data_IF_186110656612
#
_entry.id   IF_186110656612
#
_cell.length_a   1.000
_cell.length_b   1.000
_cell.length_c   1.000
_cell.angle_alpha   90.00
_cell.angle_beta   90.00
_cell.angle_gamma   90.00
#
_symmetry.space_group_name_H-M   'P 1'
#
loop_
_entity.id
_entity.type
_entity.pdbx_description
1 polymer ?
#
# COMPACT_ATOMS: atom_id res chain seq x y z
N UNK A 1 16.11 -8.46 28.70
CA UNK A 1 15.68 -8.63 29.32
C UNK A 1 14.68 -9.87 29.91
N UNK A 2 14.93 -10.86 30.79
CA UNK A 2 14.95 -12.44 31.04
C UNK A 2 13.71 -12.82 30.55
N UNK A 3 12.73 -12.58 29.50
CA UNK A 3 11.63 -12.85 29.33
C UNK A 3 11.38 -14.13 28.71
N UNK A 4 10.88 -15.37 29.40
CA UNK A 4 10.76 -16.57 29.11
C UNK A 4 9.94 -16.56 27.56
N UNK A 5 10.26 -17.62 26.57
CA UNK A 5 10.25 -17.67 25.38
C UNK A 5 7.93 -17.76 25.50
N UNK A 6 7.63 -18.14 26.71
CA UNK A 6 6.16 -18.75 26.64
C UNK A 6 5.72 -16.73 27.05
N UNK A 7 6.28 -15.98 27.51
CA UNK A 7 5.90 -14.95 28.19
C UNK A 7 5.89 -14.09 26.97
N UNK A 8 6.91 -14.23 26.34
CA UNK A 8 7.15 -13.16 24.92
C UNK A 8 6.17 -13.71 24.04
N UNK A 9 5.68 -15.08 23.94
CA UNK A 9 4.63 -15.76 22.71
C UNK A 9 3.45 -15.01 22.97
N UNK A 10 3.00 -15.12 24.32
CA UNK A 10 1.71 -14.65 24.91
C UNK A 10 1.88 -13.16 24.97
N UNK A 11 3.12 -12.77 24.92
CA UNK A 11 2.62 -11.06 24.29
C UNK A 11 2.18 -10.49 22.74
N UNK A 12 3.14 -11.33 21.98
CA UNK A 12 3.10 -11.68 20.51
C UNK A 12 1.52 -12.01 20.09
N UNK A 13 0.76 -12.92 20.81
CA UNK A 13 -0.43 -13.38 20.68
C UNK A 13 -1.68 -12.02 20.94
N UNK A 14 -1.73 -12.04 22.48
CA UNK A 14 -2.57 -10.77 22.85
C UNK A 14 -2.50 -9.63 23.12
N UNK A 15 -1.21 -9.48 22.94
CA UNK A 15 -0.28 -7.97 23.20
C UNK A 15 0.53 -7.22 24.53
N UNK A 16 0.03 -6.30 24.76
CA UNK A 16 0.53 -5.17 26.09
C UNK A 16 -0.62 -4.87 26.87
N UNK A 17 -0.07 -4.75 28.21
CA UNK A 17 -0.61 -4.07 29.16
C UNK A 17 0.53 -3.24 30.18
N UNK A 18 0.96 -1.75 29.25
CA UNK A 18 1.75 -1.47 30.00
C UNK A 18 0.90 -0.31 31.19
N UNK A 19 2.34 -0.30 32.38
CA UNK A 19 1.64 0.37 33.69
C UNK A 19 2.75 1.71 33.91
N UNK A 20 2.57 2.86 33.38
CA UNK A 20 3.09 3.96 33.54
C UNK A 20 2.32 5.09 34.08
N UNK A 21 3.46 5.91 34.86
CA UNK A 21 2.49 6.91 35.13
C UNK A 21 1.93 7.74 34.47
N UNK A 22 2.34 7.44 33.01
CA UNK A 22 1.28 8.48 32.22
C UNK A 22 0.16 7.54 31.51
N UNK A 23 -1.08 7.77 31.29
CA UNK A 23 -1.91 7.41 30.69
C UNK A 23 -1.59 7.70 29.27
N UNK A 24 -1.46 8.59 28.67
CA UNK A 24 -1.37 8.59 27.12
C UNK A 24 -0.16 7.47 26.81
N UNK A 25 0.87 7.47 27.36
CA UNK A 25 2.19 6.08 27.28
C UNK A 25 1.70 4.87 27.44
N UNK A 26 0.86 4.50 28.09
CA UNK A 26 -0.11 3.61 28.56
C UNK A 26 -1.09 2.97 27.42
N UNK A 27 -1.73 3.88 26.72
CA UNK A 27 -2.53 3.64 25.26
C UNK A 27 -2.14 3.71 24.10
N UNK A 28 -0.70 4.49 24.08
CA UNK A 28 0.13 4.39 22.87
C UNK A 28 1.23 2.80 22.78
N UNK A 29 1.24 2.05 24.02
CA UNK A 29 1.99 1.17 24.25
C UNK A 29 1.14 0.17 24.46
N UNK A 30 -0.30 0.28 24.48
CA UNK A 30 -1.06 -1.07 24.50
C UNK A 30 -1.12 -1.48 23.31
N UNK A 31 -1.29 -3.04 23.01
CA UNK A 31 -1.95 -3.59 21.95
C UNK A 31 -2.39 -4.53 22.13
N UNK A 32 -3.43 -5.34 21.23
CA UNK A 32 -4.07 -6.44 21.23
C UNK A 32 -3.26 -7.83 20.81
N UNK A 33 -2.09 -7.72 20.04
CA UNK A 33 -1.13 -8.46 19.54
C UNK A 33 -1.82 -8.70 18.39
N UNK A 34 -1.34 -10.25 17.64
CA UNK A 34 -2.21 -10.91 16.58
C UNK A 34 -3.42 -10.96 16.64
N UNK A 35 -3.85 -11.16 18.16
CA UNK A 35 -5.71 -11.80 18.38
C UNK A 35 -6.11 -10.10 17.72
N UNK A 36 -5.94 -8.73 18.30
CA UNK A 36 -6.27 -7.76 18.16
C UNK A 36 -6.03 -7.19 16.88
N UNK A 37 -5.57 -7.68 15.92
CA UNK A 37 -5.01 -7.49 14.80
C UNK A 37 -5.52 -7.94 13.47
N UNK A 38 -6.50 -9.58 13.61
CA UNK A 38 -7.12 -10.13 12.95
C UNK A 38 -7.53 -10.12 12.12
N UNK A 39 -8.67 -8.94 12.62
CA UNK A 39 -9.46 -8.07 11.23
C UNK A 39 -8.37 -7.83 10.29
N UNK A 40 -7.63 -6.79 10.65
CA UNK A 40 -6.35 -6.11 9.88
C UNK A 40 -5.72 -7.11 8.98
N UNK A 41 -5.41 -8.29 9.44
CA UNK A 41 -4.83 -9.85 9.06
C UNK A 41 -5.94 -10.25 7.71
N UNK A 42 -6.98 -10.23 8.09
CA UNK A 42 -8.40 -10.69 7.36
C UNK A 42 -7.81 -9.71 5.88
N UNK A 43 -8.31 -8.70 6.28
CA UNK A 43 -8.21 -7.52 4.93
C UNK A 43 -7.04 -7.50 4.43
N UNK A 44 -6.09 -7.38 5.19
CA UNK A 44 -4.81 -7.55 4.09
C UNK A 44 -4.96 -9.07 3.42
N UNK A 45 -4.57 -10.31 3.58
CA UNK A 45 -4.94 -11.55 2.93
C UNK A 45 -5.75 -11.42 2.07
N UNK A 46 -6.89 -11.04 2.18
CA UNK A 46 -8.55 -10.86 1.02
C UNK A 46 -7.74 -10.05 -0.08
N UNK A 47 -7.05 -8.58 0.33
CA UNK A 47 -6.91 -7.72 -0.87
C UNK A 47 -5.22 -8.48 -2.07
N UNK A 48 -4.71 -8.90 -0.65
CA UNK A 48 -3.25 -9.70 -1.06
C UNK A 48 -3.93 -10.41 -2.54
N UNK A 49 -5.13 -11.50 -2.20
CA UNK A 49 -5.01 -12.52 -2.66
C UNK A 49 -5.81 -11.80 -3.96
N UNK A 50 -6.61 -10.45 -4.07
CA UNK A 50 -7.48 -10.55 -5.11
C UNK A 50 -5.99 -9.73 -6.18
N UNK A 51 -5.12 -8.72 -5.92
CA UNK A 51 -4.05 -8.21 -6.16
C UNK A 51 -3.15 -9.10 -7.14
N UNK A 52 -3.26 -10.66 -6.45
CA UNK A 52 -2.42 -11.52 -7.59
C UNK A 52 -3.37 -12.27 -8.32
N UNK A 53 -4.63 -12.62 -8.40
CA UNK A 53 -5.32 -12.73 -9.43
C UNK A 53 -5.51 -11.74 -10.31
N UNK A 54 -5.57 -10.55 -10.00
CA UNK A 54 -5.40 -9.69 -11.38
C UNK A 54 -4.21 -9.47 -11.87
N UNK A 55 -3.14 -9.61 -10.65
CA UNK A 55 -1.73 -9.67 -11.77
C UNK A 55 -1.46 -10.76 -12.57
N UNK A 56 -1.76 -11.75 -11.89
CA UNK A 56 -1.62 -13.65 -13.41
C UNK A 56 -2.72 -13.34 -14.41
N UNK A 57 -3.67 -12.34 -14.54
CA UNK A 57 -4.76 -12.54 -15.57
C UNK A 57 -4.11 -11.35 -16.17
N UNK A 58 -3.59 -10.83 -16.13
CA UNK A 58 -2.92 -9.71 -17.17
C UNK A 58 -3.76 -8.39 -17.10
N UNK A 59 -4.53 -7.93 -16.01
CA UNK A 59 -5.40 -6.88 -15.91
C UNK A 59 -4.87 -5.83 -15.30
N UNK A 60 -3.78 -5.96 -14.45
CA UNK A 60 -3.10 -5.11 -14.13
C UNK A 60 -2.53 -4.10 -15.37
N UNK A 61 -1.64 -5.22 -16.39
CA UNK A 61 -1.07 -4.67 -16.96
C UNK A 61 -1.62 -4.10 -18.04
N UNK A 62 -2.95 -4.27 -18.82
CA UNK A 62 -4.08 -3.69 -19.72
C UNK A 62 -4.33 -2.62 -19.62
N UNK A 63 -4.74 -2.42 -17.67
CA UNK A 63 -4.89 -1.10 -17.13
C UNK A 63 -3.64 -0.24 -17.00
N UNK A 64 -3.10 -0.57 -17.24
CA UNK A 64 -1.74 0.23 -17.33
C UNK A 64 -1.37 1.06 -18.65
N UNK A 65 -1.61 0.21 -19.76
CA UNK A 65 -1.34 0.67 -21.07
C UNK A 65 -2.85 1.15 -21.55
N UNK A 66 -3.98 0.95 -21.00
CA UNK A 66 -5.35 1.68 -21.33
C UNK A 66 -5.17 3.63 -20.91
N UNK A 67 -4.62 3.48 -19.93
CA UNK A 67 -4.45 4.77 -19.58
C UNK A 67 -3.71 5.39 -19.85
N UNK A 68 -2.58 4.86 -21.20
CA UNK A 68 -1.55 5.88 -21.53
C UNK A 68 -1.93 5.40 -23.16
N UNK A 69 -2.55 4.62 -23.25
CA UNK A 69 -2.72 3.99 -24.92
C UNK A 69 -3.22 5.81 -25.79
N UNK A 70 -3.87 6.31 -25.70
CA UNK A 70 -4.45 7.68 -25.98
C UNK A 70 -3.66 8.96 -25.74
N UNK A 71 -2.58 8.67 -24.86
CA UNK A 71 -1.69 9.77 -24.85
C UNK A 71 -0.49 10.08 -25.92
N UNK A 72 -0.56 11.44 -25.98
CA UNK A 72 0.54 11.68 -27.40
C UNK A 72 1.27 13.08 -26.97
N UNK A 73 1.12 13.45 -25.68
CA UNK A 73 1.98 14.74 -25.20
C UNK A 73 3.29 14.23 -24.10
N UNK A 74 3.89 14.53 -23.81
CA UNK A 74 5.01 14.17 -22.66
C UNK A 74 4.26 14.45 -20.93
N UNK A 75 3.28 15.40 -20.81
CA UNK A 75 3.39 15.66 -19.84
C UNK A 75 1.84 14.81 -19.31
N UNK A 76 0.74 14.80 -20.48
CA UNK A 76 -0.16 13.48 -20.65
C UNK A 76 0.21 12.21 -19.92
N UNK A 77 1.02 11.85 -20.65
CA UNK A 77 2.02 10.50 -20.13
C UNK A 77 2.33 10.67 -18.99
N UNK A 78 3.42 11.60 -18.06
CA UNK A 78 3.60 11.23 -16.79
C UNK A 78 2.02 11.49 -15.94
N UNK A 79 1.24 12.10 -16.17
CA UNK A 79 -0.39 12.29 -15.86
C UNK A 79 -0.90 10.85 -15.61
N UNK A 80 -0.92 10.26 -16.77
CA UNK A 80 -1.54 9.05 -17.34
C UNK A 80 -0.47 8.04 -16.45
N UNK A 81 1.13 7.71 -16.26
CA UNK A 81 1.24 7.09 -15.41
C UNK A 81 0.54 7.16 -13.95
N UNK A 82 0.29 8.12 -13.20
CA UNK A 82 0.09 8.67 -12.21
C UNK A 82 -1.12 8.16 -11.68
N UNK A 83 -1.82 8.12 -12.84
CA UNK A 83 -3.21 7.83 -12.86
C UNK A 83 -3.32 6.18 -12.80
N UNK A 84 -2.54 5.33 -13.77
CA UNK A 84 -1.99 4.20 -13.61
C UNK A 84 -1.60 3.78 -12.23
N UNK A 85 -0.79 4.45 -11.36
CA UNK A 85 -0.40 3.55 -10.29
C UNK A 85 -1.09 3.75 -9.26
N UNK A 86 -1.97 4.83 -9.19
CA UNK A 86 -3.03 4.97 -7.80
C UNK A 86 -3.72 3.79 -8.22
N UNK A 87 -4.50 3.61 -9.12
CA UNK A 87 -5.25 2.84 -9.72
C UNK A 87 -5.10 1.04 -9.52
N UNK A 88 -3.51 0.95 -9.98
CA UNK A 88 -3.07 -0.64 -9.35
C UNK A 88 -3.12 -0.63 -7.85
N UNK A 89 -2.32 0.31 -7.63
CA UNK A 89 -2.51 0.36 -5.90
C UNK A 89 -3.59 0.36 -5.60
N UNK A 90 -4.99 0.97 -5.31
CA UNK A 90 -6.12 0.37 -5.01
C UNK A 90 -6.90 -0.88 -5.65
N UNK A 91 -6.42 -1.86 -6.45
CA UNK A 91 -7.01 -2.21 -6.90
C UNK A 91 -5.87 -3.81 -6.25
N UNK A 92 -5.29 -3.61 -6.46
CA UNK A 92 -3.84 -4.74 -5.47
C UNK A 92 -3.90 -4.65 -4.29
N UNK A 93 -3.95 -3.47 -3.70
CA UNK A 93 -3.23 -3.20 -2.39
C UNK A 93 -2.35 -3.22 -1.89
N UNK A 94 -1.19 -3.04 -3.59
CA UNK A 94 0.13 -3.42 -3.04
C UNK A 94 1.13 -1.92 -3.42
N UNK A 95 1.74 -1.30 -2.95
CA UNK A 95 2.48 -0.50 -3.37
C UNK A 95 3.75 -0.55 -4.26
N UNK A 96 4.13 -1.83 -4.22
CA UNK A 96 5.50 -2.39 -4.72
C UNK A 96 4.83 -2.88 -6.49
N UNK A 97 3.68 -3.45 -6.41
CA UNK A 97 2.90 -3.08 -7.59
C UNK A 97 2.38 -2.18 -8.36
N UNK A 98 2.08 -0.97 -7.80
CA UNK A 98 1.93 0.60 -8.42
C UNK A 98 3.08 1.05 -8.93
N UNK A 99 4.06 0.27 -8.35
CA UNK A 99 5.58 1.43 -8.81
C UNK A 99 5.84 0.60 -10.17
N UNK A 100 6.31 -0.88 -9.99
CA UNK A 100 6.99 -1.79 -11.08
C UNK A 100 6.29 -2.10 -12.32
N UNK A 101 4.55 -2.07 -12.22
CA UNK A 101 3.75 -2.14 -13.29
C UNK A 101 3.93 -1.13 -14.35
N UNK A 102 3.38 -0.10 -14.01
CA UNK A 102 3.56 0.85 -15.23
C UNK A 102 4.84 0.99 -15.11
N UNK A 103 5.81 1.29 -14.35
CA UNK A 103 7.29 1.42 -14.70
C UNK A 103 8.01 0.39 -15.60
N UNK A 104 7.75 -0.61 -15.55
CA UNK A 104 7.83 -1.72 -16.94
C UNK A 104 6.92 -1.74 -17.96
N UNK A 105 6.09 -1.95 -17.87
CA UNK A 105 4.92 -1.40 -19.22
C UNK A 105 4.75 0.11 -19.60
N UNK A 106 5.64 0.74 -19.17
CA UNK A 106 5.22 2.39 -20.18
C UNK A 106 6.68 2.61 -20.05
N UNK A 107 7.51 1.89 -20.17
CA UNK A 107 9.49 2.28 -19.97
C UNK A 107 9.59 2.98 -22.06
N UNK A 108 8.98 1.86 -22.46
CA UNK A 108 8.92 2.28 -24.32
C UNK A 108 8.03 3.60 -24.80
N UNK A 109 7.02 3.64 -23.96
CA UNK A 109 6.38 5.03 -24.34
C UNK A 109 7.22 5.97 -23.57
N UNK A 110 7.48 6.08 -22.64
CA UNK A 110 8.07 7.12 -22.32
C UNK A 110 9.64 7.56 -23.13
N UNK A 111 10.55 6.51 -23.73
CA UNK A 111 11.59 6.67 -24.94
C UNK A 111 11.21 7.00 -26.01
N UNK A 112 10.10 6.80 -26.38
CA UNK A 112 9.00 7.22 -27.89
C UNK A 112 9.13 8.87 -27.80
N UNK A 113 9.11 8.85 -26.86
CA UNK A 113 8.46 10.86 -26.88
C UNK A 113 9.36 11.27 -25.97
N UNK A 114 11.07 10.61 -25.88
CA UNK A 114 11.99 11.50 -25.64
C UNK A 114 11.96 11.78 -24.16
N UNK A 115 11.60 11.10 -23.08
CA UNK A 115 11.48 11.16 -21.83
C UNK A 115 12.77 9.93 -21.12
N UNK A 116 13.04 10.84 -20.20
CA UNK A 116 14.04 9.99 -19.56
C UNK A 116 13.40 9.36 -18.67
N UNK A 117 14.24 7.77 -18.23
CA UNK A 117 13.68 7.12 -17.28
C UNK A 117 13.13 7.41 -15.60
N UNK A 118 14.53 8.54 -15.42
CA UNK A 118 13.93 9.63 -13.79
C UNK A 118 12.22 10.09 -13.81
N UNK A 119 11.92 10.27 -15.03
CA UNK A 119 10.75 11.21 -15.27
C UNK A 119 9.70 9.91 -14.70
N UNK A 120 9.88 9.08 -15.28
CA UNK A 120 9.08 7.84 -15.51
C UNK A 120 9.09 7.10 -13.47
N UNK A 121 9.97 6.66 -13.24
CA UNK A 121 10.28 6.74 -12.19
C UNK A 121 9.71 7.55 -10.88
N UNK A 122 10.04 8.76 -11.31
CA UNK A 122 9.35 9.93 -10.78
C UNK A 122 7.81 10.17 -10.52
N UNK A 123 7.50 9.73 -11.68
CA UNK A 123 6.14 9.61 -11.92
C UNK A 123 5.29 8.73 -11.11
N UNK A 124 5.57 7.82 -10.91
CA UNK A 124 5.42 6.51 -10.13
C UNK A 124 5.86 6.44 -9.13
N UNK A 125 6.67 7.08 -8.18
CA UNK A 125 7.17 7.10 -6.85
C UNK A 125 5.69 7.69 -6.60
N UNK A 126 5.76 9.15 -7.33
CA UNK A 126 5.12 10.42 -6.52
C UNK A 126 3.04 10.10 -6.35
N UNK A 127 2.93 9.00 -7.23
CA UNK A 127 1.80 8.22 -7.29
C UNK A 127 1.23 7.23 -6.26
N UNK A 128 2.06 6.47 -6.61
CA UNK A 128 2.17 4.76 -5.85
C UNK A 128 2.34 5.01 -4.18
N UNK A 129 3.14 5.69 -3.93
CA UNK A 129 3.64 5.82 -2.54
C UNK A 129 2.40 6.36 -1.64
N UNK A 130 2.34 7.78 -2.00
CA UNK A 130 1.84 8.18 -0.56
C UNK A 130 -0.03 7.98 -1.02
N UNK A 131 -0.54 7.05 -2.00
CA UNK A 131 -1.93 7.04 -2.26
C UNK A 131 -2.22 5.48 -1.43
N UNK A 132 -1.39 4.51 -1.25
CA UNK A 132 -1.76 3.80 -0.07
C UNK A 132 -2.19 3.80 1.29
N UNK A 133 -1.76 5.47 1.32
CA UNK A 133 -2.67 5.20 3.14
C UNK A 133 -4.11 5.87 2.71
N UNK A 134 -4.82 6.23 1.93
CA UNK A 134 -5.57 6.68 1.09
C UNK A 134 -7.05 5.46 1.10
N UNK A 135 -6.34 4.35 0.89
CA UNK A 135 -7.30 3.45 0.57
C UNK A 135 -7.89 2.00 1.84
N UNK A 136 -8.79 1.88 2.30
CA UNK A 136 -9.49 1.50 3.43
C UNK A 136 -9.01 0.09 3.77
N UNK A 137 -8.93 -0.58 2.11
CA UNK A 137 -8.27 -1.94 2.39
C UNK A 137 -6.86 -2.14 1.88
N UNK A 138 -5.72 -1.01 1.94
CA UNK A 138 -4.32 -1.48 2.21
C UNK A 138 -4.00 -1.55 3.43
N UNK A 139 -3.11 -2.24 3.20
CA UNK A 139 -2.22 -2.85 4.87
C UNK A 139 -1.86 -1.55 5.35
N UNK A 140 -0.92 -0.60 5.09
CA UNK A 140 -0.97 0.79 5.95
C UNK A 140 -1.75 1.40 6.92
N UNK A 141 -3.13 1.28 5.78
CA UNK A 141 -4.11 2.28 5.84
C UNK A 141 -5.04 1.93 7.33
N UNK A 142 -5.09 0.50 7.36
CA UNK A 142 -5.98 -0.61 7.78
C UNK A 142 -4.74 -0.41 9.38
N UNK A 143 -3.83 -0.40 9.41
CA UNK A 143 -2.57 -0.42 10.03
C UNK A 143 -2.86 1.00 11.19
N UNK A 144 -2.58 2.17 10.24
CA UNK A 144 -3.05 3.42 10.96
C UNK A 144 -4.64 3.39 11.10
N UNK A 145 -5.40 2.93 11.10
CA UNK A 145 -6.88 3.51 11.13
C UNK A 145 -7.18 2.77 13.04
N UNK A 146 -7.09 1.28 12.39
CA UNK A 146 -6.35 0.67 13.66
C UNK A 146 -5.51 0.61 14.91
N UNK A 147 -4.61 1.87 14.88
CA UNK A 147 -3.93 2.44 16.00
C UNK A 147 -4.23 3.84 16.41
N UNK A 148 -4.68 4.75 15.36
CA UNK A 148 -5.09 5.92 15.77
C UNK A 148 -6.50 6.23 16.13
N UNK A 149 -7.32 5.21 15.61
CA UNK A 149 -8.88 5.04 15.84
C UNK A 149 -9.18 6.02 15.00
N UNK A 150 -8.54 6.20 13.81
CA UNK A 150 -9.15 7.53 12.66
C UNK A 150 -9.35 6.94 11.51
N UNK A 151 -10.73 6.50 11.45
CA UNK A 151 -11.17 5.75 9.88
C UNK A 151 -10.31 5.91 8.67
N UNK A 152 -9.72 5.64 7.68
CA UNK A 152 -9.22 5.86 6.50
C UNK A 152 -9.55 7.01 5.61
N UNK A 153 -11.44 6.80 5.87
CA UNK A 153 -12.07 7.94 4.74
C UNK A 153 -12.15 9.47 5.54
N UNK A 154 -11.92 9.73 6.32
CA UNK A 154 -11.53 10.39 7.24
C UNK A 154 -10.56 11.35 7.36
N UNK A 155 -9.41 11.05 7.24
CA UNK A 155 -8.26 11.70 6.24
C UNK A 155 -8.10 12.57 5.61
#
# INVERSE_FOLDING_TARGET
QGTGFVAAWEIFMYGTSPESASTTVNELLATGGLTGSAWTITVVVAALSLGGILERTGVLAVIAHAFTSSVRSPGALVAGTGVSAIFINALTAQQYMSIVLPGVTLRNTYDELGLDTDQLSRAVEAAGTPTGALMPWHAGAVFMASATGVPTIEY
#
